data_IF_302016732370
#
_entry.id   IF_302016732370
#
_cell.length_a   1.000
_cell.length_b   1.000
_cell.length_c   1.000
_cell.angle_alpha   90.00
_cell.angle_beta   90.00
_cell.angle_gamma   90.00
#
_symmetry.space_group_name_H-M   'P 1'
#
loop_
_entity.id
_entity.type
_entity.pdbx_description
1 polymer ?
#
# COMPACT_ATOMS: atom_id res chain seq x y z
N UNK A 1 -25.69 2.05 -6.48
CA UNK A 1 -25.09 2.17 -5.69
C UNK A 1 -24.88 2.17 -4.04
N UNK A 2 -25.05 0.55 -3.88
CA UNK A 2 -25.02 0.06 -2.58
C UNK A 2 -23.79 0.60 -1.46
N UNK A 3 -24.07 1.03 -0.64
CA UNK A 3 -22.97 1.71 -0.14
C UNK A 3 -23.06 0.49 1.44
N UNK A 4 -22.05 -0.70 1.24
CA UNK A 4 -21.73 -1.53 2.76
C UNK A 4 -21.58 -0.61 3.46
N UNK A 5 -22.62 -0.82 4.98
CA UNK A 5 -22.58 -0.25 5.85
C UNK A 5 -21.25 -0.09 6.45
N UNK A 6 -21.03 1.07 6.94
CA UNK A 6 -19.81 1.34 8.29
C UNK A 6 -19.94 0.89 9.38
N UNK A 7 -19.27 -0.10 9.72
CA UNK A 7 -19.64 -0.66 11.18
C UNK A 7 -19.41 0.16 12.13
N UNK A 8 -20.33 0.66 12.41
CA UNK A 8 -20.96 0.92 13.65
C UNK A 8 -20.24 0.98 14.86
N UNK A 9 -19.44 2.23 15.99
CA UNK A 9 -18.91 1.51 16.47
C UNK A 9 -19.47 1.47 18.02
N UNK A 10 -20.12 1.96 18.51
CA UNK A 10 -21.15 0.93 19.34
C UNK A 10 -20.96 -0.90 18.66
N UNK A 11 -21.51 -1.22 17.30
CA UNK A 11 -21.51 -2.67 17.39
C UNK A 11 -20.15 -3.46 17.04
N UNK A 12 -18.85 -2.91 17.28
CA UNK A 12 -17.58 -2.85 17.64
C UNK A 12 -17.29 -3.09 19.42
N UNK A 13 -17.85 -2.24 19.72
CA UNK A 13 -17.69 -2.33 21.85
C UNK A 13 -18.51 -3.58 22.38
N UNK A 14 -19.38 -3.40 21.64
CA UNK A 14 -20.48 -4.55 21.71
C UNK A 14 -20.05 -6.23 21.87
N UNK A 15 -19.48 -6.14 20.61
CA UNK A 15 -18.60 -7.58 20.28
C UNK A 15 -17.62 -7.70 21.05
N UNK A 16 -16.89 -7.00 21.20
CA UNK A 16 -15.79 -7.05 22.04
C UNK A 16 -16.06 -7.25 23.71
N UNK A 17 -17.06 -7.00 24.24
CA UNK A 17 -17.72 -7.32 25.50
C UNK A 17 -18.18 -8.96 25.38
N UNK A 18 -19.11 -8.93 24.38
CA UNK A 18 -19.62 -10.44 24.02
C UNK A 18 -18.05 -11.41 24.33
N UNK A 19 -17.44 -11.62 23.48
CA UNK A 19 -16.12 -12.18 23.29
C UNK A 19 -15.41 -12.60 24.62
N UNK A 20 -15.22 -11.32 25.55
CA UNK A 20 -14.78 -11.29 26.68
C UNK A 20 -15.38 -12.45 27.58
N UNK A 21 -16.83 -11.93 27.57
CA UNK A 21 -17.53 -12.93 28.69
C UNK A 21 -17.59 -14.26 28.01
N UNK A 22 -17.58 -14.57 26.52
CA UNK A 22 -17.36 -15.88 26.09
C UNK A 22 -16.14 -16.61 26.93
N UNK A 23 -15.10 -15.76 26.50
CA UNK A 23 -13.58 -15.89 26.70
C UNK A 23 -13.78 -16.90 28.70
N UNK A 24 -14.31 -15.95 29.78
CA UNK A 24 -14.11 -15.73 30.87
C UNK A 24 -15.47 -17.14 31.27
N UNK A 25 -16.08 -17.40 30.06
CA UNK A 25 -17.52 -18.67 30.49
C UNK A 25 -16.15 -19.98 30.08
N UNK A 26 -15.51 -19.86 29.07
CA UNK A 26 -15.14 -21.08 28.45
C UNK A 26 -13.74 -21.30 29.46
N UNK A 27 -13.14 -20.88 30.52
CA UNK A 27 -11.94 -20.80 31.59
C UNK A 27 -12.49 -21.16 32.79
N UNK A 28 -13.78 -20.90 32.79
CA UNK A 28 -13.76 -21.15 34.58
C UNK A 28 -14.24 -22.93 34.45
N UNK A 29 -13.83 -23.39 36.25
CA UNK A 29 -13.22 -24.73 36.17
C UNK A 29 -14.22 -25.81 35.99
N UNK A 30 -15.83 -25.36 36.03
CA UNK A 30 -16.90 -26.95 35.49
C UNK A 30 -17.15 -26.84 34.14
N UNK A 31 -16.69 -26.59 33.30
CA UNK A 31 -17.44 -26.62 32.05
C UNK A 31 -17.29 -27.99 31.16
N UNK A 32 -18.38 -28.45 31.29
CA UNK A 32 -18.23 -29.91 30.37
C UNK A 32 -17.46 -30.04 28.59
N UNK A 33 -16.91 -30.71 28.54
CA UNK A 33 -16.45 -30.77 27.03
C UNK A 33 -17.77 -30.43 25.64
N UNK A 34 -19.04 -30.81 26.09
CA UNK A 34 -19.51 -30.02 24.83
C UNK A 34 -19.75 -29.23 25.23
N UNK A 35 -19.74 -28.65 26.30
CA UNK A 35 -20.35 -26.58 26.78
C UNK A 35 -18.98 -25.49 26.29
N UNK A 36 -17.48 -26.39 26.20
CA UNK A 36 -16.35 -25.93 25.89
C UNK A 36 -16.42 -25.94 24.26
N UNK A 37 -16.60 -26.87 23.48
CA UNK A 37 -17.10 -26.89 22.16
C UNK A 37 -18.16 -25.96 21.70
N UNK A 38 -18.97 -25.59 22.28
CA UNK A 38 -20.02 -24.80 22.04
C UNK A 38 -19.51 -23.70 22.04
N UNK A 39 -19.17 -23.25 23.11
CA UNK A 39 -18.43 -21.64 23.10
C UNK A 39 -17.16 -21.42 22.60
N UNK A 40 -16.57 -22.55 22.21
CA UNK A 40 -15.22 -22.09 21.24
C UNK A 40 -16.31 -21.94 20.08
N UNK A 41 -16.95 -22.85 19.17
CA UNK A 41 -17.84 -22.81 18.29
C UNK A 41 -18.39 -21.21 17.75
N UNK A 42 -18.91 -20.60 19.27
CA UNK A 42 -19.61 -19.09 18.97
C UNK A 42 -18.63 -18.06 18.96
N UNK A 43 -16.87 -18.01 19.85
CA UNK A 43 -15.90 -17.56 19.57
C UNK A 43 -15.96 -17.61 18.21
N UNK A 44 -15.73 -18.46 17.68
CA UNK A 44 -15.05 -18.57 16.44
C UNK A 44 -16.03 -17.91 15.35
N UNK A 45 -17.24 -18.25 15.56
CA UNK A 45 -18.70 -17.36 14.74
C UNK A 45 -17.99 -15.77 14.62
N UNK A 46 -17.94 -15.28 15.77
CA UNK A 46 -17.53 -13.95 16.03
C UNK A 46 -16.50 -13.16 15.53
N UNK A 47 -15.40 -14.07 15.97
CA UNK A 47 -13.81 -13.68 15.23
C UNK A 47 -13.85 -13.70 13.51
N UNK A 48 -15.05 -14.59 13.03
CA UNK A 48 -15.28 -14.45 11.68
C UNK A 48 -16.21 -13.86 10.70
N UNK A 49 -17.23 -13.30 12.20
CA UNK A 49 -18.18 -12.05 11.33
C UNK A 49 -17.47 -11.11 10.63
N UNK A 50 -16.23 -10.54 11.29
CA UNK A 50 -15.37 -9.56 10.44
C UNK A 50 -14.64 -9.86 9.20
N UNK A 51 -15.45 -10.31 8.31
CA UNK A 51 -15.31 -11.27 6.83
C UNK A 51 -14.52 -9.78 6.29
N UNK A 52 -13.11 -10.60 6.41
CA UNK A 52 -11.84 -10.11 4.99
C UNK A 52 -11.93 -10.70 3.88
N UNK A 53 -12.27 -12.12 4.05
CA UNK A 53 -12.27 -13.25 2.48
C UNK A 53 -13.69 -14.05 3.22
N UNK A 54 -13.42 -14.51 2.03
CA UNK A 54 -14.99 -15.25 1.65
C UNK A 54 -16.80 -14.35 1.93
N UNK A 55 -16.31 -13.18 1.81
CA UNK A 55 -17.66 -12.23 1.58
C UNK A 55 -19.26 -13.04 0.82
N UNK A 56 -20.17 -12.76 1.39
CA UNK A 56 -21.91 -13.59 1.20
C UNK A 56 -21.43 -12.96 -0.92
N UNK A 57 -21.76 -13.14 -1.68
CA UNK A 57 -22.60 -12.76 -2.96
C UNK A 57 -23.37 -12.16 -3.10
N UNK A 58 -23.98 -11.27 -3.11
CA UNK A 58 -25.58 -11.11 -3.21
C UNK A 58 -26.43 -12.11 -2.01
N UNK A 59 -25.95 -12.01 -0.90
CA UNK A 59 -26.41 -12.40 0.18
C UNK A 59 -26.39 -14.51 0.38
N UNK A 60 -26.16 -15.01 -1.17
CA UNK A 60 -26.05 -16.12 -1.13
C UNK A 60 -25.27 -17.21 0.10
N UNK A 61 -25.60 -17.88 0.01
CA UNK A 61 -24.34 -19.00 0.82
C UNK A 61 -22.92 -19.17 0.20
N UNK A 62 -21.71 -19.53 0.99
CA UNK A 62 -20.58 -19.32 0.20
C UNK A 62 -20.42 -20.94 -0.29
N UNK A 63 -19.88 -20.75 -1.72
CA UNK A 63 -20.03 -22.31 -2.72
C UNK A 63 -18.46 -22.27 -2.93
N UNK A 64 -18.28 -23.54 -3.33
CA UNK A 64 -17.24 -24.20 -4.49
C UNK A 64 -16.19 -24.29 -2.71
N UNK A 65 -14.75 -23.73 -3.80
CA UNK A 65 -13.46 -23.58 -2.75
C UNK A 65 -14.22 -22.53 -1.80
N UNK A 66 -14.31 -21.52 -1.70
CA UNK A 66 -14.71 -20.36 -0.71
C UNK A 66 -15.66 -21.22 0.41
N UNK A 67 -16.06 -22.08 0.37
CA UNK A 67 -17.06 -22.82 1.49
C UNK A 67 -15.57 -23.60 2.27
N UNK A 68 -15.02 -24.32 1.27
CA UNK A 68 -13.76 -24.92 1.54
C UNK A 68 -12.96 -24.33 2.57
N UNK A 69 -12.79 -23.66 2.09
CA UNK A 69 -11.87 -22.37 2.75
C UNK A 69 -12.03 -22.07 4.28
N UNK A 70 -13.59 -21.71 4.11
CA UNK A 70 -14.13 -21.13 5.32
C UNK A 70 -13.94 -21.98 6.31
N UNK A 71 -14.62 -23.51 5.80
CA UNK A 71 -14.49 -24.68 6.79
C UNK A 71 -12.98 -24.69 7.75
N UNK A 72 -12.44 -25.01 6.80
CA UNK A 72 -11.08 -25.23 7.36
C UNK A 72 -10.40 -23.98 7.96
N UNK A 73 -10.53 -22.92 7.88
CA UNK A 73 -10.12 -21.94 8.88
C UNK A 73 -10.78 -22.20 9.98
N UNK A 74 -12.31 -22.08 9.85
CA UNK A 74 -13.27 -22.45 11.13
C UNK A 74 -12.38 -23.67 12.16
N UNK A 75 -12.01 -24.43 11.75
CA UNK A 75 -11.41 -25.82 11.82
C UNK A 75 -10.47 -25.15 12.61
N UNK A 76 -9.51 -24.68 11.82
CA UNK A 76 -8.12 -24.46 12.95
C UNK A 76 -8.42 -23.24 13.84
N UNK A 77 -9.02 -22.43 13.88
CA UNK A 77 -9.28 -21.52 15.28
C UNK A 77 -9.82 -22.60 15.98
N UNK A 78 -10.59 -23.33 15.72
CA UNK A 78 -10.99 -24.22 17.10
C UNK A 78 -9.82 -24.99 17.97
N UNK A 79 -8.56 -25.89 17.00
CA UNK A 79 -7.46 -26.20 17.07
C UNK A 79 -7.11 -25.31 18.10
N UNK A 80 -6.73 -23.86 17.82
CA UNK A 80 -5.46 -22.75 17.93
C UNK A 80 -6.56 -22.09 19.30
N UNK A 81 -7.24 -21.94 19.22
CA UNK A 81 -8.06 -21.43 20.37
C UNK A 81 -8.37 -22.33 21.74
N UNK A 82 -8.49 -23.81 21.47
CA UNK A 82 -9.11 -25.04 22.53
C UNK A 82 -7.52 -24.49 23.46
N UNK A 83 -6.13 -25.01 22.74
CA UNK A 83 -4.80 -25.43 23.86
C UNK A 83 -4.60 -23.93 24.54
N UNK A 84 -4.64 -22.98 23.44
CA UNK A 84 -3.03 -22.08 23.91
C UNK A 84 -3.85 -20.86 25.03
N UNK A 85 -5.02 -20.74 25.37
CA UNK A 85 -5.42 -20.11 26.39
C UNK A 85 -5.11 -18.32 26.13
N UNK A 86 -5.53 -17.69 25.32
CA UNK A 86 -5.76 -16.55 24.72
C UNK A 86 -5.73 -15.59 25.70
N UNK A 87 -6.25 -15.86 27.19
CA UNK A 87 -6.82 -14.52 27.96
C UNK A 87 -5.34 -13.70 28.26
N UNK A 88 -4.23 -14.29 28.30
CA UNK A 88 -2.75 -13.17 28.77
C UNK A 88 -2.64 -12.31 27.33
N UNK A 89 -2.97 -12.68 26.14
CA UNK A 89 -2.79 -12.33 25.08
C UNK A 89 -3.63 -11.15 24.68
N UNK A 90 -4.76 -11.65 25.19
CA UNK A 90 -5.81 -10.60 24.80
C UNK A 90 -6.17 -9.65 26.00
N UNK A 91 -5.29 -9.45 27.25
CA UNK A 91 -5.45 -8.89 27.82
C UNK A 91 -3.98 -7.57 28.03
N UNK A 92 -3.32 -7.86 27.14
CA UNK A 92 -2.17 -7.27 26.95
C UNK A 92 -2.01 -6.53 25.43
N UNK A 93 -2.77 -6.92 24.43
CA UNK A 93 -2.86 -7.05 23.06
C UNK A 93 -4.68 -5.91 22.81
N UNK A 94 -5.37 -6.52 23.69
CA UNK A 94 -6.74 -6.24 23.63
C UNK A 94 -7.34 -7.20 22.19
N UNK A 95 -8.98 -7.05 22.41
CA UNK A 95 -9.66 -8.28 22.05
C UNK A 95 -9.72 -8.16 20.33
N UNK A 96 -9.41 -6.72 20.14
CA UNK A 96 -9.34 -6.36 18.66
C UNK A 96 -8.17 -6.88 18.13
N UNK A 97 -7.47 -6.41 18.20
CA UNK A 97 -5.59 -7.06 17.73
C UNK A 97 -5.90 -8.30 17.93
N UNK A 98 -6.05 -9.44 18.93
CA UNK A 98 -6.12 -10.59 18.84
C UNK A 98 -7.17 -11.39 17.93
N UNK A 99 -8.59 -10.86 17.92
CA UNK A 99 -8.83 -11.20 16.72
C UNK A 99 -8.53 -10.56 15.37
N UNK A 100 -7.94 -9.62 15.31
CA UNK A 100 -7.31 -9.27 13.86
C UNK A 100 -5.96 -10.21 13.52
N UNK A 101 -5.38 -10.78 14.55
CA UNK A 101 -3.66 -11.33 14.25
C UNK A 101 -3.89 -13.06 14.59
N UNK A 102 -5.48 -13.55 14.84
CA UNK A 102 -5.57 -14.88 14.98
C UNK A 102 -6.07 -14.87 13.85
N UNK A 103 -6.95 -14.20 13.16
CA UNK A 103 -7.84 -14.50 11.87
C UNK A 103 -6.65 -14.19 11.02
N UNK A 104 -5.84 -13.55 10.47
CA UNK A 104 -4.91 -13.48 9.96
C UNK A 104 -3.87 -14.51 9.75
N UNK A 105 -3.54 -14.75 10.82
CA UNK A 105 -3.00 -16.55 11.05
C UNK A 105 -3.70 -17.48 10.61
N UNK A 106 -5.14 -17.61 11.14
CA UNK A 106 -5.43 -19.18 10.47
C UNK A 106 -5.67 -18.72 9.06
N UNK A 107 -6.22 -17.98 8.25
CA UNK A 107 -6.03 -17.63 7.38
C UNK A 107 -4.79 -18.39 6.55
N UNK A 108 -3.79 -17.61 6.78
CA UNK A 108 -2.29 -17.88 6.21
C UNK A 108 -2.05 -19.36 5.88
N UNK A 109 -2.40 -20.21 7.57
CA UNK A 109 -2.40 -21.44 7.78
C UNK A 109 -3.06 -22.41 6.41
N UNK A 110 -4.34 -21.46 6.41
CA UNK A 110 -4.90 -22.12 5.30
C UNK A 110 -5.10 -21.83 3.67
N UNK A 111 -4.67 -20.42 3.35
CA UNK A 111 -4.30 -20.28 2.67
C UNK A 111 -2.91 -20.41 1.75
N UNK A 112 -2.94 -21.77 1.88
CA UNK A 112 -1.55 -22.29 0.99
C UNK A 112 -1.45 -22.29 -0.58
N UNK A 113 -0.65 -22.42 -1.51
CA UNK A 113 -0.36 -22.43 -2.93
C UNK A 113 -1.35 -23.14 -3.60
N UNK A 114 -1.93 -24.36 -3.38
CA UNK A 114 -2.93 -25.06 -3.88
C UNK A 114 -4.05 -24.37 -3.77
N UNK A 115 -4.47 -23.90 -2.51
CA UNK A 115 -5.64 -23.30 -2.56
C UNK A 115 -5.89 -21.91 -3.26
N UNK A 116 -4.31 -20.94 -3.18
CA UNK A 116 -4.80 -20.13 -4.06
C UNK A 116 -4.96 -20.08 -5.56
N UNK A 117 -4.26 -21.49 -6.19
CA UNK A 117 -4.66 -22.40 -8.10
C UNK A 117 -5.82 -22.63 -7.80
N UNK A 118 -6.78 -22.86 -6.97
CA UNK A 118 -8.09 -23.59 -6.95
C UNK A 118 -9.08 -22.27 -6.87
N UNK A 119 -8.61 -21.30 -6.31
CA UNK A 119 -9.54 -19.91 -6.52
C UNK A 119 -9.36 -19.08 -7.76
N UNK A 120 -7.72 -19.47 -8.70
CA UNK A 120 -7.42 -18.82 -10.06
C UNK A 120 -8.10 -19.35 -11.21
N UNK A 121 -8.19 -20.93 -10.35
CA UNK A 121 -9.20 -21.94 -11.56
C UNK A 121 -10.56 -21.77 -11.76
N UNK A 122 -11.09 -21.37 -10.38
CA UNK A 122 -12.63 -20.99 -10.14
C UNK A 122 -12.79 -19.63 -10.79
N UNK A 123 -12.11 -18.71 -11.07
CA UNK A 123 -12.09 -17.27 -11.68
C UNK A 123 -12.05 -17.68 -12.85
N UNK A 124 -10.99 -18.54 -13.72
CA UNK A 124 -11.54 -18.53 -15.02
C UNK A 124 -12.63 -19.31 -15.93
N UNK A 125 -13.41 -20.36 -14.93
CA UNK A 125 -14.25 -20.82 -14.93
C UNK A 125 -15.72 -19.86 -14.73
N UNK A 126 -15.43 -18.53 -14.65
CA UNK A 126 -16.70 -17.91 -14.59
C UNK A 126 -16.18 -16.68 -15.62
N UNK A 127 -17.95 -16.77 -17.00
CA UNK A 127 -18.38 -15.67 -17.82
C UNK A 127 -17.08 -14.64 -17.65
N UNK A 128 -16.30 -14.23 -18.72
CA UNK A 128 -16.21 -12.22 -18.69
C UNK A 128 -17.21 -11.60 -18.52
N UNK A 129 -16.10 -10.76 -17.46
CA UNK A 129 -17.74 -9.05 -16.94
C UNK A 129 -18.56 -9.59 -16.41
N UNK A 130 -19.01 -10.86 -15.40
CA UNK A 130 -19.84 -11.10 -15.29
C UNK A 130 -19.80 -10.73 -13.77
N UNK A 131 -20.70 -10.30 -12.49
CA UNK A 131 -20.51 -9.78 -11.54
C UNK A 131 -20.07 -10.51 -10.43
N UNK A 132 -20.18 -12.43 -10.94
CA UNK A 132 -19.58 -13.17 -10.11
C UNK A 132 -18.04 -13.19 -10.01
N UNK A 133 -17.50 -12.94 -11.37
CA UNK A 133 -16.10 -12.99 -11.79
C UNK A 133 -15.79 -11.75 -11.11
N UNK A 134 -16.21 -11.09 -11.24
CA UNK A 134 -15.55 -9.61 -10.34
C UNK A 134 -15.46 -9.65 -8.55
N UNK A 135 -16.38 -10.45 -8.34
CA UNK A 135 -16.17 -10.86 -7.05
C UNK A 135 -15.22 -12.09 -6.87
N UNK A 136 -14.89 -13.10 -7.54
CA UNK A 136 -14.15 -13.73 -7.51
C UNK A 136 -12.80 -13.21 -7.57
N UNK A 137 -12.33 -12.29 -8.47
CA UNK A 137 -11.42 -11.84 -8.98
C UNK A 137 -10.85 -11.01 -7.35
N UNK A 138 -11.92 -10.23 -6.82
CA UNK A 138 -11.42 -9.57 -5.60
C UNK A 138 -11.33 -10.49 -4.48
N UNK A 139 -11.85 -11.60 -4.42
CA UNK A 139 -11.79 -12.48 -3.17
C UNK A 139 -10.55 -13.07 -3.56
N UNK A 140 -9.94 -13.24 -4.79
CA UNK A 140 -8.28 -14.19 -4.91
C UNK A 140 -7.58 -13.00 -4.64
N UNK A 141 -7.41 -11.70 -5.13
CA UNK A 141 -6.37 -10.75 -4.48
C UNK A 141 -6.61 -10.50 -3.18
N UNK A 142 -7.47 -10.68 -2.25
CA UNK A 142 -7.69 -10.54 -0.62
C UNK A 142 -6.80 -11.78 -0.36
N UNK A 143 -6.94 -12.74 -1.00
CA UNK A 143 -6.73 -13.93 -0.56
C UNK A 143 -5.37 -14.28 -1.08
N UNK A 144 -4.55 -13.77 -1.40
CA UNK A 144 -3.41 -13.67 -2.51
C UNK A 144 -2.39 -12.55 -0.91
N UNK A 145 -3.30 -11.01 -0.61
CA UNK A 145 -3.16 -10.79 -0.15
C UNK A 145 -2.53 -10.90 1.50
N UNK A 146 -3.51 -11.77 2.18
CA UNK A 146 -4.06 -12.48 3.68
C UNK A 146 -2.76 -13.37 3.41
N UNK A 147 -2.44 -14.15 2.52
CA UNK A 147 -1.57 -15.80 2.72
C UNK A 147 -0.06 -15.15 2.94
N UNK A 148 0.14 -13.87 2.95
CA UNK A 148 1.35 -13.93 3.20
C UNK A 148 2.79 -13.99 2.09
N UNK A 149 2.06 -14.49 1.10
CA UNK A 149 3.14 -15.10 -0.20
C UNK A 149 3.77 -14.67 -0.98
N UNK A 150 3.39 -13.10 -0.97
CA UNK A 150 4.07 -12.26 -1.97
C UNK A 150 5.70 -11.91 -1.80
N UNK A 151 6.03 -12.07 -2.97
CA UNK A 151 7.81 -11.82 -2.32
C UNK A 151 8.63 -10.05 -2.32
N UNK A 152 9.36 -10.53 -1.92
CA UNK A 152 9.84 -8.75 -1.66
C UNK A 152 11.05 -8.77 -2.26
N UNK A 153 11.13 -8.26 -3.38
CA UNK A 153 12.44 -8.37 -3.99
C UNK A 153 13.45 -7.37 -3.73
N UNK A 154 14.55 -7.40 -3.54
CA UNK A 154 15.67 -6.22 -3.45
C UNK A 154 15.46 -5.45 -2.14
N UNK A 155 14.49 -5.78 -1.30
CA UNK A 155 14.37 -4.68 -0.03
C UNK A 155 15.77 -4.41 0.64
N UNK A 156 16.98 -5.04 0.63
CA UNK A 156 18.10 -4.58 1.27
C UNK A 156 18.58 -3.61 0.42
N UNK A 157 18.47 -3.10 -1.16
CA UNK A 157 19.05 -2.24 -1.97
C UNK A 157 18.30 -0.90 -1.46
N UNK A 158 17.10 -0.11 -0.69
CA UNK A 158 16.48 0.48 -0.93
C UNK A 158 16.15 1.02 0.04
N UNK A 159 16.36 2.45 0.57
CA UNK A 159 15.35 3.07 2.25
C UNK A 159 13.96 2.44 1.88
N UNK A 160 13.85 1.65 3.39
CA UNK A 160 12.64 1.63 3.54
C UNK A 160 11.65 2.63 2.86
N UNK A 161 11.55 3.72 3.05
CA UNK A 161 10.23 4.64 2.42
C UNK A 161 10.35 4.52 1.01
N UNK A 162 11.50 4.61 0.06
CA UNK A 162 11.53 3.80 -1.72
C UNK A 162 10.88 3.27 -1.87
N UNK A 163 11.26 1.95 -0.99
CA UNK A 163 11.09 0.76 -0.97
C UNK A 163 9.25 0.68 -1.40
N UNK A 164 8.96 0.92 0.03
CA UNK A 164 7.82 0.98 0.13
C UNK A 164 6.76 1.37 -1.19
N UNK A 165 7.00 2.81 -1.87
CA UNK A 165 6.71 3.28 -2.66
C UNK A 165 6.79 2.71 -4.07
N UNK A 166 7.81 2.15 -4.17
CA UNK A 166 7.87 1.58 -5.57
C UNK A 166 7.12 -0.38 -5.22
N UNK A 167 7.27 -0.65 -4.16
CA UNK A 167 6.76 -1.99 -3.93
C UNK A 167 5.42 -2.03 -4.20
N UNK A 168 4.41 -0.72 -3.53
CA UNK A 168 2.96 -0.55 -3.79
C UNK A 168 2.68 -0.13 -5.13
N UNK A 169 3.31 0.50 -5.82
CA UNK A 169 2.96 0.60 -7.07
C UNK A 169 3.36 -0.94 -8.13
N UNK A 170 4.08 -1.41 -7.90
CA UNK A 170 4.36 -2.87 -8.37
C UNK A 170 3.46 -4.01 -8.08
N UNK A 171 2.71 -3.98 -7.02
CA UNK A 171 1.77 -4.56 -6.21
C UNK A 171 0.59 -4.66 -7.15
N UNK A 172 0.26 -2.94 -7.43
CA UNK A 172 -0.81 -2.31 -8.05
C UNK A 172 -0.92 -3.14 -9.33
N UNK A 173 0.38 -2.69 -9.76
CA UNK A 173 0.33 -3.08 -11.69
C UNK A 173 -0.10 -4.47 -11.44
N UNK A 174 0.42 -5.74 -10.44
CA UNK A 174 0.43 -6.88 -10.44
C UNK A 174 -1.09 -7.27 -10.22
N UNK A 175 -1.98 -6.38 -9.94
CA UNK A 175 -3.32 -7.09 -9.49
C UNK A 175 -3.97 -6.79 -10.77
N UNK A 176 -3.35 -6.00 -11.17
CA UNK A 176 -4.47 -5.19 -12.44
C UNK A 176 -4.41 -6.58 -13.51
N UNK A 177 -2.71 -6.80 -13.64
CA UNK A 177 -2.41 -7.83 -14.62
C UNK A 177 -3.37 -9.35 -14.16
N UNK A 178 -3.06 -9.24 -13.24
CA UNK A 178 -3.76 -10.56 -12.69
C UNK A 178 -5.35 -10.49 -12.97
N UNK A 179 -6.27 -9.27 -12.34
CA UNK A 179 -7.67 -9.38 -12.95
C UNK A 179 -7.96 -9.49 -14.41
N UNK A 180 -6.94 -8.48 -15.22
CA UNK A 180 -6.66 -9.17 -16.97
C UNK A 180 -7.03 -10.06 -17.54
N UNK A 181 -5.61 -10.77 -16.88
CA UNK A 181 -4.44 -12.09 -17.72
C UNK A 181 -5.06 -13.24 -16.60
N UNK A 182 -5.81 -13.10 -16.10
CA UNK A 182 -6.10 -14.76 -15.23
C UNK A 182 -6.38 -15.42 -16.00
N UNK A 183 -7.20 -15.68 -17.47
CA UNK A 183 -7.05 -16.84 -18.23
C UNK A 183 -6.02 -17.13 -18.90
N UNK A 184 -4.92 -16.56 -19.11
CA UNK A 184 -3.78 -16.53 -19.37
C UNK A 184 -2.45 -17.67 -18.58
N UNK A 185 -3.01 -17.76 -17.39
CA UNK A 185 -2.64 -18.03 -16.45
C UNK A 185 -2.69 -20.09 -16.69
N UNK A 186 -1.97 -21.00 -17.08
CA UNK A 186 -1.31 -21.76 -17.09
C UNK A 186 -1.43 -23.13 -15.97
N UNK A 187 -1.83 -24.03 -15.63
CA UNK A 187 -1.77 -24.86 -14.08
C UNK A 187 -0.55 -26.11 -13.89
N UNK A 188 -0.49 -25.67 -15.41
CA UNK A 188 0.75 -27.15 -15.74
C UNK A 188 2.22 -26.45 -15.78
N UNK A 189 2.25 -24.77 -16.00
CA UNK A 189 3.52 -24.09 -16.10
C UNK A 189 3.94 -23.49 -14.61
N UNK A 190 5.38 -23.60 -14.42
CA UNK A 190 6.00 -22.45 -13.32
C UNK A 190 6.07 -23.73 -12.19
N UNK A 191 6.78 -24.67 -12.16
CA UNK A 191 6.16 -25.61 -10.98
C UNK A 191 5.07 -26.01 -10.62
N UNK A 192 3.97 -25.72 -11.58
CA UNK A 192 2.54 -25.96 -11.13
C UNK A 192 2.30 -25.20 -9.62
N UNK A 193 2.80 -23.97 -9.80
CA UNK A 193 2.00 -22.90 -8.75
C UNK A 193 1.99 -22.17 -8.84
N UNK A 194 0.71 -21.72 -7.93
CA UNK A 194 0.18 -20.30 -8.63
C UNK A 194 0.53 -19.15 -8.17
N UNK A 195 1.66 -19.08 -7.41
CA UNK A 195 1.99 -17.88 -6.34
C UNK A 195 3.72 -17.52 -7.22
N UNK A 196 4.35 -18.67 -7.87
CA UNK A 196 5.36 -18.49 -9.03
C UNK A 196 5.09 -17.59 -10.20
N UNK A 197 3.96 -17.85 -10.70
CA UNK A 197 3.10 -16.66 -11.60
C UNK A 197 2.97 -15.12 -11.63
N UNK A 198 2.36 -15.05 -10.24
CA UNK A 198 2.35 -14.11 -8.98
C UNK A 198 3.56 -13.35 -8.76
N UNK A 199 4.43 -14.09 -8.27
CA UNK A 199 5.65 -13.28 -7.67
C UNK A 199 6.35 -13.04 -9.21
N UNK A 200 6.59 -13.81 -10.47
CA UNK A 200 7.05 -13.31 -11.60
C UNK A 200 7.12 -12.04 -12.04
N UNK A 201 5.34 -11.96 -12.01
CA UNK A 201 5.19 -10.71 -12.10
C UNK A 201 5.17 -9.68 -11.36
N UNK A 202 5.49 -9.92 -10.11
CA UNK A 202 5.31 -8.54 -8.86
C UNK A 202 7.13 -7.83 -9.54
N UNK A 203 7.62 -9.28 -9.65
CA UNK A 203 9.05 -9.00 -9.13
C UNK A 203 9.38 -7.71 -10.58
N UNK A 204 9.21 -8.63 -12.10
CA UNK A 204 8.90 -7.49 -13.16
C UNK A 204 8.25 -6.69 -13.47
N UNK A 205 7.04 -6.23 -12.77
CA UNK A 205 6.73 -4.31 -12.20
C UNK A 205 7.29 -3.91 -11.52
N UNK A 206 8.20 -4.67 -10.36
CA UNK A 206 9.05 -3.61 -9.43
C UNK A 206 10.06 -3.02 -10.00
N UNK A 207 10.92 -4.44 -11.36
CA UNK A 207 11.87 -3.27 -11.90
C UNK A 207 11.51 -2.41 -13.02
N UNK A 208 10.31 -2.61 -13.49
CA UNK A 208 9.93 -1.59 -14.26
C UNK A 208 9.20 -0.24 -13.70
N UNK A 209 8.97 -0.38 -12.40
CA UNK A 209 8.64 0.43 -11.38
C UNK A 209 10.22 1.23 -10.89
N UNK A 210 10.95 0.67 -10.48
CA UNK A 210 12.21 1.32 -10.58
C UNK A 210 12.86 1.80 -11.72
N UNK A 211 12.84 1.37 -13.16
CA UNK A 211 12.64 2.17 -14.55
C UNK A 211 11.95 3.31 -14.44
N UNK A 212 10.91 3.47 -14.67
CA UNK A 212 10.02 4.40 -14.57
C UNK A 212 10.05 5.69 -13.55
N UNK A 213 10.55 5.56 -12.16
CA UNK A 213 10.79 6.62 -11.25
C UNK A 213 12.81 6.36 -11.84
N UNK A 214 13.54 6.46 -12.45
CA UNK A 214 14.92 6.38 -12.70
C UNK A 214 15.89 5.64 -11.67
N UNK A 215 15.06 5.14 -10.59
CA UNK A 215 16.01 4.97 -9.50
C UNK A 215 16.87 4.06 -10.16
N UNK A 216 17.38 3.36 -10.92
CA UNK A 216 18.25 2.73 -11.16
C UNK A 216 19.89 3.60 -11.10
N UNK A 217 19.43 5.17 -11.14
CA UNK A 217 20.94 6.18 -11.39
C UNK A 217 21.34 6.21 -10.32
N UNK A 218 20.25 6.12 -8.89
CA UNK A 218 20.21 6.61 -7.73
C UNK A 218 20.90 5.33 -6.89
N UNK A 219 20.31 4.18 -7.10
CA UNK A 219 20.60 2.87 -6.24
C UNK A 219 22.16 2.37 -7.05
N UNK A 220 22.80 2.63 -7.99
CA UNK A 220 23.91 2.27 -8.10
C UNK A 220 24.72 2.45 -7.48
N UNK A 221 24.97 3.61 -5.72
CA UNK A 221 26.00 3.51 -5.21
C UNK A 221 25.84 3.10 -4.11
N UNK A 222 25.52 2.33 -3.08
CA UNK A 222 26.07 1.42 -2.19
C UNK A 222 26.61 0.48 -2.29
N UNK A 223 27.84 0.63 -2.68
CA UNK A 223 29.04 -0.58 -2.15
C UNK A 223 29.86 0.30 -1.60
N UNK A 224 29.71 0.05 0.04
CA UNK A 224 30.49 0.81 1.18
C UNK A 224 31.56 0.01 1.76
N UNK A 225 32.61 0.06 0.50
CA UNK A 225 34.29 -0.07 0.65
C UNK A 225 34.98 0.63 -0.33
N UNK A 226 35.10 1.65 -1.07
CA UNK A 226 35.93 2.47 -1.86
C UNK A 226 35.41 4.17 -1.56
N UNK A 227 35.73 4.52 -0.62
CA UNK A 227 35.11 5.88 -0.02
C UNK A 227 36.95 6.56 0.56
N UNK A 228 38.05 5.98 0.28
CA UNK A 228 38.89 6.39 0.32
C UNK A 228 40.03 6.20 -0.50
N UNK A 229 40.03 7.58 -1.20
CA UNK A 229 41.27 7.38 -2.80
C UNK A 229 40.52 7.71 -3.94
N UNK A 230 40.49 8.36 -4.86
CA UNK A 230 40.90 8.96 -5.80
C UNK A 230 39.99 10.00 -6.88
N UNK A 231 41.10 11.53 -7.06
CA UNK A 231 40.22 12.64 -7.21
C UNK A 231 39.28 13.02 -7.67
N UNK A 232 38.56 13.80 -7.52
CA UNK A 232 37.33 14.99 -8.41
C UNK A 232 38.24 15.63 -9.19
N UNK A 233 37.85 15.53 -10.67
CA UNK A 233 36.92 16.87 -11.10
C UNK A 233 35.47 16.62 -12.19
N UNK A 234 35.43 18.25 -12.48
CA UNK A 234 34.29 18.16 -13.19
C UNK A 234 32.42 18.11 -12.94
N UNK A 235 32.06 18.80 -12.24
CA UNK A 235 31.58 19.80 -12.49
C UNK A 235 30.34 19.44 -13.68
N UNK A 236 29.43 18.62 -13.64
CA UNK A 236 28.12 18.80 -15.08
C UNK A 236 26.65 19.17 -13.54
N UNK A 237 26.52 20.72 -13.86
CA UNK A 237 25.44 20.74 -12.66
C UNK A 237 24.08 19.82 -13.60
N UNK A 238 23.78 19.43 -12.74
CA UNK A 238 22.02 18.61 -13.07
C UNK A 238 21.67 20.08 -14.11
N UNK A 239 20.26 19.32 -14.65
CA UNK A 239 19.75 20.55 -15.64
C UNK A 239 18.73 21.75 -14.52
N UNK A 240 18.73 21.40 -13.18
CA UNK A 240 17.68 21.54 -12.30
C UNK A 240 18.85 22.39 -11.40
N UNK A 241 20.21 22.15 -11.47
CA UNK A 241 21.11 22.53 -11.21
C UNK A 241 21.75 23.97 -11.91
N UNK A 242 21.94 24.09 -13.35
CA UNK A 242 21.74 24.48 -14.14
C UNK A 242 21.10 25.84 -14.25
N UNK A 243 19.96 25.47 -13.87
CA UNK A 243 18.70 26.05 -13.92
C UNK A 243 18.66 27.17 -12.42
N UNK A 244 18.75 26.76 -12.13
CA UNK A 244 18.98 27.33 -10.50
C UNK A 244 20.12 28.44 -10.77
N UNK A 245 21.05 28.09 -10.99
CA UNK A 245 22.62 28.53 -11.43
C UNK A 245 22.36 30.22 -11.92
N UNK A 246 21.45 29.42 -13.29
CA UNK A 246 20.99 30.66 -14.54
C UNK A 246 20.04 31.95 -13.55
N UNK A 247 18.76 31.18 -12.96
CA UNK A 247 18.35 31.95 -12.34
C UNK A 247 18.87 33.10 -11.43
N UNK A 248 19.94 32.23 -10.24
CA UNK A 248 21.11 32.94 -9.33
C UNK A 248 21.60 33.80 -10.27
N UNK A 249 22.56 33.62 -11.59
CA UNK A 249 23.67 34.62 -12.21
C UNK A 249 22.91 35.67 -12.85
N UNK A 250 21.67 35.71 -13.17
CA UNK A 250 20.55 36.53 -13.96
C UNK A 250 21.76 37.26 -14.92
N UNK A 251 22.37 36.96 -15.92
CA UNK A 251 23.25 37.15 -16.66
C UNK A 251 22.86 38.54 -17.34
N UNK A 252 21.59 38.57 -17.93
CA UNK A 252 20.85 39.39 -18.09
C UNK A 252 19.78 40.57 -17.32
N UNK A 253 20.00 40.30 -15.74
CA UNK A 253 18.85 41.05 -15.06
C UNK A 253 17.62 41.11 -15.38
N UNK A 254 17.25 39.86 -16.03
CA UNK A 254 15.99 40.12 -16.40
C UNK A 254 14.57 39.42 -15.07
N UNK A 255 15.77 38.77 -14.74
CA UNK A 255 14.51 38.30 -13.29
C UNK A 255 14.72 39.00 -12.28
N UNK A 256 15.47 39.95 -11.88
CA UNK A 256 15.89 40.89 -11.09
C UNK A 256 14.92 42.44 -11.59
N UNK A 257 14.71 42.58 -12.90
CA UNK A 257 14.09 43.80 -13.01
C UNK A 257 12.49 43.58 -13.17
N UNK A 258 12.25 42.29 -12.81
CA UNK A 258 10.50 41.47 -13.23
C UNK A 258 10.57 42.03 -11.77
N UNK A 259 10.05 42.88 -11.07
CA UNK A 259 9.59 42.93 -9.80
C UNK A 259 8.13 43.36 -9.66
N UNK A 260 7.10 43.21 -8.23
CA UNK A 260 5.97 43.56 -7.57
C UNK A 260 5.92 45.36 -7.64
N UNK A 261 5.21 46.06 -8.37
CA UNK A 261 4.92 47.80 -8.57
C UNK A 261 5.06 47.98 -6.77
N UNK A 262 6.12 48.91 -6.54
CA UNK A 262 6.31 49.36 -5.21
C UNK A 262 7.00 48.23 -4.39
N UNK A 263 7.75 47.40 -4.64
CA UNK A 263 8.57 46.75 -4.08
C UNK A 263 9.75 45.59 -4.53
N UNK A 264 11.21 46.46 -5.36
CA UNK A 264 12.05 46.13 -5.74
C UNK A 264 12.57 44.65 -4.96
N UNK A 265 12.46 44.26 -4.14
CA UNK A 265 13.38 42.88 -3.55
C UNK A 265 11.87 41.79 -3.36
N UNK A 266 11.32 42.09 -3.88
CA UNK A 266 10.00 40.99 -4.33
C UNK A 266 9.70 40.80 -5.96
N UNK A 267 11.59 40.64 -6.75
CA UNK A 267 11.44 40.47 -7.47
C UNK A 267 11.11 39.04 -7.98
N UNK A 268 11.05 38.75 -9.26
CA UNK A 268 10.94 36.92 -9.89
C UNK A 268 12.54 36.02 -9.35
N UNK A 269 13.50 36.70 -9.53
CA UNK A 269 14.94 35.56 -8.84
C UNK A 269 14.74 35.05 -7.57
N UNK A 270 14.52 36.74 -6.60
CA UNK A 270 14.13 35.85 -5.45
C UNK A 270 12.72 35.37 -4.62
N UNK A 271 11.84 35.42 -5.65
CA UNK A 271 10.66 34.45 -5.01
C UNK A 271 10.81 33.18 -5.62
N UNK A 272 11.57 33.17 -6.92
CA UNK A 272 11.79 31.70 -7.42
C UNK A 272 12.86 30.58 -6.44
N UNK A 273 14.18 31.59 -6.44
CA UNK A 273 14.85 31.24 -5.30
C UNK A 273 14.21 30.45 -3.91
N UNK A 274 13.14 31.64 -3.37
CA UNK A 274 12.67 31.27 -1.85
C UNK A 274 11.98 30.10 -2.71
N UNK A 275 11.32 29.88 -3.12
CA UNK A 275 10.10 28.89 -3.76
C UNK A 275 10.89 27.36 -3.86
N UNK A 276 11.80 27.26 -4.65
CA UNK A 276 13.31 26.29 -4.53
C UNK A 276 13.97 25.99 -3.17
N UNK A 277 13.88 26.73 -2.58
CA UNK A 277 14.90 26.63 -1.24
C UNK A 277 13.50 26.07 -0.09
N UNK A 278 12.34 26.24 -0.66
CA UNK A 278 11.23 25.97 0.88
C UNK A 278 10.13 26.39 0.81
N UNK A 279 10.13 27.35 0.89
CA UNK A 279 9.82 28.62 1.18
C UNK A 279 8.73 28.69 0.98
N UNK A 280 7.53 28.98 2.22
CA UNK A 280 6.04 29.24 2.05
C UNK A 280 5.51 30.52 1.48
N UNK A 281 4.58 30.26 0.72
CA UNK A 281 3.69 31.91 0.20
C UNK A 281 3.67 32.47 1.25
N UNK A 282 3.04 32.19 2.63
CA UNK A 282 2.96 32.87 4.03
C UNK A 282 4.29 33.66 4.07
N UNK A 283 5.70 32.86 4.46
CA UNK A 283 6.49 33.54 4.65
C UNK A 283 7.33 34.78 4.28
N UNK A 284 7.35 34.60 2.48
CA UNK A 284 7.44 35.18 1.98
C UNK A 284 6.28 36.56 1.70
N UNK A 285 5.29 36.02 1.58
CA UNK A 285 3.80 37.48 1.74
C UNK A 285 4.21 38.35 3.43
N UNK A 286 4.80 37.77 4.26
CA UNK A 286 5.29 38.42 5.46
C UNK A 286 6.11 39.09 5.47
N UNK A 287 7.55 38.75 4.81
CA UNK A 287 9.20 38.87 4.90
C UNK A 287 9.01 40.47 3.47
N UNK A 288 8.05 40.33 2.44
CA UNK A 288 7.81 41.58 1.43
C UNK A 288 6.73 42.37 2.07
N UNK A 289 5.79 42.41 2.34
CA UNK A 289 4.59 43.25 3.03
C UNK A 289 3.98 43.02 1.87
N UNK A 290 3.47 41.56 1.51
CA UNK A 290 2.46 41.73 0.04
C UNK A 290 1.64 40.56 0.24
N UNK A 291 0.41 41.10 0.09
CA UNK A 291 -0.48 39.68 -0.42
C UNK A 291 -0.10 38.36 -0.90
N UNK A 292 -0.47 37.28 -0.47
CA UNK A 292 -0.42 36.21 -0.91
C UNK A 292 -0.98 35.91 -2.46
N UNK A 293 -1.94 36.43 -2.48
CA UNK A 293 -3.01 36.75 -3.87
C UNK A 293 -2.04 37.26 -4.83
N UNK A 294 -1.49 38.75 -4.28
CA UNK A 294 -0.63 39.06 -5.51
C UNK A 294 1.03 38.53 -6.03
N UNK A 295 1.57 37.75 -5.07
CA UNK A 295 2.83 37.14 -4.87
C UNK A 295 2.64 36.03 -5.45
N UNK A 296 1.46 35.67 -5.45
CA UNK A 296 1.25 34.38 -5.96
C UNK A 296 0.62 34.97 -7.86
N UNK A 297 0.44 35.95 -7.85
CA UNK A 297 -0.77 36.03 -9.37
C UNK A 297 0.97 36.57 -10.10
N UNK A 298 1.70 37.18 -9.76
CA UNK A 298 3.19 37.84 -9.86
C UNK A 298 3.71 36.22 -10.50
N UNK A 299 3.69 35.88 -9.63
CA UNK A 299 4.76 34.58 -9.48
C UNK A 299 4.42 33.92 -10.77
N UNK A 300 3.10 33.19 -11.13
CA UNK A 300 2.33 32.70 -11.89
C UNK A 300 3.08 33.01 -13.74
N UNK A 301 2.43 34.57 -13.56
CA UNK A 301 2.46 35.40 -14.97
C UNK A 301 3.91 35.12 -15.05
N UNK A 302 5.31 35.31 -14.14
CA UNK A 302 6.47 35.51 -14.57
C UNK A 302 6.85 34.07 -15.08
N UNK A 303 6.58 32.76 -14.49
CA UNK A 303 6.93 32.03 -14.96
C UNK A 303 6.31 32.01 -16.45
N UNK A 304 5.06 31.77 -16.94
CA UNK A 304 4.55 31.98 -18.35
C UNK A 304 5.65 33.35 -19.31
N UNK A 305 5.57 33.97 -18.45
CA UNK A 305 6.61 35.06 -19.16
C UNK A 305 8.09 34.24 -19.73
N UNK A 306 8.92 34.03 -18.65
CA UNK A 306 10.26 33.27 -18.79
C UNK A 306 10.16 31.79 -18.99
N UNK A 307 9.39 31.01 -19.39
CA UNK A 307 9.49 29.77 -19.58
C UNK A 307 10.02 29.70 -21.52
N UNK A 308 9.78 30.76 -21.83
CA UNK A 308 10.06 30.87 -23.61
C UNK A 308 11.88 31.06 -23.68
N UNK A 309 12.23 31.94 -22.49
CA UNK A 309 13.57 32.09 -22.26
C UNK A 309 14.38 31.35 -21.55
N UNK A 310 13.93 30.09 -20.73
CA UNK A 310 14.54 29.64 -19.83
C UNK A 310 14.49 28.05 -20.80
N UNK A 311 13.20 27.54 -21.66
CA UNK A 311 13.60 26.72 -22.63
C UNK A 311 14.53 26.77 -23.87
N UNK A 312 15.33 27.91 -24.08
CA UNK A 312 16.03 28.17 -24.99
C UNK A 312 17.45 28.35 -24.59
N UNK A 313 17.79 28.66 -23.15
CA UNK A 313 19.03 28.79 -22.97
C UNK A 313 19.26 27.62 -21.95
N UNK A 314 18.60 26.71 -21.78
CA UNK A 314 19.04 25.54 -20.92
C UNK A 314 18.97 24.29 -21.55
#
# INVERSE_FOLDING_TARGET
MSSAPRLNADDSKNREKTLKKLFQQLYQQDCSQQTQEHLVNKIVQLVLLSRTFCRKYQGQSLFGIYRKIYDQVKLQLVKDIIPKNPRSVIDELGTISWQREVKIKAFRNVLDDNKLKQLALAVQGFKPNSELRSYALKELIRAIKISGKLCKPYKSRFSPELYQVVYEEALMETFMYICTKIDNYDSERGQKKFMNWVNFKLEKSFLASCDQLKIYQECQFFESSDLEKIPTPTNTPSLAESLVNYIKKDPEQLFAQSYIKGNPNANFRTIALGRISGQSWQEMAQQFDISISTLSSFYRRSCQRFKSILEKKI
#
